data_IF_976023181408
#
_entry.id   IF_976023181408
#
_cell.length_a   1.000
_cell.length_b   1.000
_cell.length_c   1.000
_cell.angle_alpha   90.00
_cell.angle_beta   90.00
_cell.angle_gamma   90.00
#
_symmetry.space_group_name_H-M   'P 1'
#
loop_
_entity.id
_entity.type
_entity.pdbx_description
1 polymer ?
#
# COMPACT_ATOMS: atom_id res chain seq x y z
N UNK A 1 20.26 6.65 23.42
CA UNK A 1 19.51 5.59 23.38
C UNK A 1 18.47 4.89 22.00
N UNK A 2 17.82 3.68 22.55
CA UNK A 2 17.21 3.09 21.16
C UNK A 2 15.99 3.43 20.66
N UNK A 3 15.73 3.42 19.43
CA UNK A 3 14.26 3.82 19.11
C UNK A 3 14.12 2.03 18.32
N UNK A 4 13.19 1.58 18.73
CA UNK A 4 12.89 0.65 18.29
C UNK A 4 11.58 -0.06 17.05
N UNK A 5 11.65 0.15 16.08
CA UNK A 5 10.93 0.06 15.06
C UNK A 5 10.39 -1.18 14.25
N UNK A 6 10.87 -2.60 13.96
CA UNK A 6 10.73 -3.13 13.51
C UNK A 6 9.94 -3.12 12.29
N UNK A 7 10.51 -2.95 11.33
CA UNK A 7 9.08 -2.58 10.06
C UNK A 7 10.19 -2.32 9.05
N UNK A 8 9.13 -2.82 8.00
CA UNK A 8 9.31 -2.60 6.88
C UNK A 8 9.61 -0.55 6.36
N UNK A 9 10.94 -0.45 5.74
CA UNK A 9 10.42 0.92 5.43
C UNK A 9 11.10 1.05 3.85
N UNK A 10 10.78 2.35 3.78
CA UNK A 10 11.62 2.76 2.21
C UNK A 10 12.97 2.52 2.01
N UNK A 11 13.17 2.52 0.73
CA UNK A 11 14.54 2.32 0.57
C UNK A 11 15.68 3.51 0.89
N UNK A 12 15.14 4.47 0.78
CA UNK A 12 16.01 6.23 1.21
C UNK A 12 16.10 6.26 2.78
N UNK A 13 14.86 5.01 3.63
CA UNK A 13 14.78 5.71 5.15
C UNK A 13 16.49 5.77 5.65
N UNK A 14 17.41 4.76 5.68
CA UNK A 14 18.40 4.42 6.34
C UNK A 14 19.29 5.69 5.82
N UNK A 15 19.29 6.51 4.75
CA UNK A 15 20.16 7.38 4.56
C UNK A 15 20.01 8.32 4.83
N UNK A 16 18.29 8.47 4.95
CA UNK A 16 17.76 10.01 5.78
C UNK A 16 18.04 10.45 7.21
N UNK A 17 17.83 8.63 8.02
CA UNK A 17 18.09 8.85 9.26
C UNK A 17 19.95 9.05 9.29
N UNK A 18 20.51 8.59 8.73
CA UNK A 18 22.49 9.04 8.99
C UNK A 18 22.26 10.56 8.44
N UNK A 19 22.16 11.56 7.75
CA UNK A 19 21.82 12.62 7.66
C UNK A 19 21.33 13.03 8.65
N UNK A 20 20.25 12.15 9.56
CA UNK A 20 20.41 13.04 10.57
C UNK A 20 21.14 12.52 12.14
N UNK A 21 22.62 12.52 11.41
CA UNK A 21 23.76 12.18 12.72
C UNK A 21 22.61 11.23 13.56
N UNK A 22 21.81 9.79 13.43
CA UNK A 22 21.39 8.43 13.93
C UNK A 22 21.93 7.33 13.25
N UNK A 23 22.22 6.17 13.68
CA UNK A 23 22.50 4.87 12.97
C UNK A 23 21.28 4.14 12.74
N UNK A 24 20.44 3.73 11.80
CA UNK A 24 20.27 2.94 11.48
C UNK A 24 20.61 1.45 11.51
N UNK A 25 19.83 0.34 12.24
CA UNK A 25 20.37 -0.77 12.26
C UNK A 25 19.55 -1.58 11.30
N UNK A 26 19.52 -2.36 9.96
CA UNK A 26 19.24 -2.58 9.30
C UNK A 26 19.45 -4.42 8.70
N UNK A 27 18.57 -4.58 8.13
CA UNK A 27 18.47 -6.26 7.39
C UNK A 27 18.00 -6.03 6.13
N UNK A 28 18.07 -6.80 5.11
CA UNK A 28 17.59 -7.30 4.23
C UNK A 28 16.55 -8.60 4.55
N UNK A 29 15.51 -8.56 4.33
CA UNK A 29 14.49 -9.61 4.36
C UNK A 29 14.49 -10.72 3.38
N UNK A 30 13.96 -11.95 3.37
CA UNK A 30 14.10 -12.91 2.67
C UNK A 30 13.06 -12.95 1.89
N UNK A 31 12.58 -13.84 0.91
CA UNK A 31 11.14 -13.83 0.10
C UNK A 31 10.32 -13.31 0.57
N UNK A 32 10.10 -14.70 1.85
CA UNK A 32 8.69 -15.26 2.93
C UNK A 32 8.69 -13.41 3.59
N UNK A 33 9.78 -13.23 3.84
CA UNK A 33 9.62 -12.38 5.29
C UNK A 33 9.13 -10.77 4.83
N UNK A 34 9.51 -10.93 3.41
CA UNK A 34 9.37 -9.19 2.66
C UNK A 34 7.91 -9.74 2.48
N UNK A 35 7.21 -10.35 1.23
CA UNK A 35 5.62 -10.74 1.13
C UNK A 35 5.31 -10.38 2.31
N UNK A 36 5.04 -11.16 3.96
CA UNK A 36 4.88 -10.94 5.26
C UNK A 36 4.65 -9.37 5.72
N UNK A 37 5.76 -9.02 5.45
CA UNK A 37 5.81 -7.42 5.67
C UNK A 37 5.50 -6.38 4.67
N UNK A 38 5.07 -6.31 3.70
CA UNK A 38 4.57 -5.68 2.71
C UNK A 38 3.04 -6.19 3.45
N UNK A 39 2.61 -7.15 3.30
CA UNK A 39 0.97 -7.13 3.66
C UNK A 39 0.84 -6.43 5.24
N UNK A 40 1.91 -6.50 5.58
CA UNK A 40 1.19 -5.75 7.00
C UNK A 40 1.36 -4.46 7.00
N UNK A 41 2.36 -4.08 6.15
CA UNK A 41 3.20 -2.28 5.43
C UNK A 41 1.24 -1.75 4.76
N UNK A 42 0.52 -2.86 3.82
CA UNK A 42 -0.68 -2.94 3.45
C UNK A 42 -1.72 -2.00 4.14
N UNK A 43 -1.79 -3.14 5.48
CA UNK A 43 -2.82 -3.02 6.47
C UNK A 43 -2.58 -1.99 7.52
N UNK A 44 -1.57 -1.76 7.27
CA UNK A 44 -1.07 0.01 8.30
C UNK A 44 -1.90 0.91 7.40
N UNK A 45 -1.22 1.12 5.96
CA UNK A 45 -1.72 2.47 5.25
C UNK A 45 -3.31 2.27 5.15
N UNK A 46 -3.59 1.19 5.01
CA UNK A 46 -5.62 0.92 5.26
C UNK A 46 -5.74 1.98 6.23
N UNK A 47 -5.01 1.69 7.48
CA UNK A 47 -5.78 2.58 8.92
C UNK A 47 -5.59 3.64 8.76
N UNK A 48 -4.63 4.56 8.61
CA UNK A 48 -3.95 5.32 7.89
C UNK A 48 -5.28 6.32 7.23
N UNK A 49 -5.36 5.73 5.82
CA UNK A 49 -6.22 6.46 4.57
C UNK A 49 -7.82 6.22 5.21
N UNK A 50 -8.15 5.29 6.22
CA UNK A 50 -9.41 5.64 7.15
C UNK A 50 -9.16 6.41 7.89
N UNK A 51 -8.43 6.43 8.67
CA UNK A 51 -8.14 7.91 9.86
C UNK A 51 -7.79 9.17 9.15
N UNK A 52 -7.76 9.61 7.98
CA UNK A 52 -7.03 10.67 7.42
C UNK A 52 -8.04 11.56 6.51
N UNK A 53 -7.97 12.26 6.06
CA UNK A 53 -8.90 13.67 5.47
C UNK A 53 -8.70 14.46 4.59
N UNK A 54 -9.17 15.17 3.77
CA UNK A 54 -8.67 16.00 2.80
C UNK A 54 -7.28 15.74 1.85
N UNK A 55 -6.29 16.65 2.07
CA UNK A 55 -4.68 16.50 1.42
C UNK A 55 -4.07 15.21 2.19
N UNK A 56 -4.58 14.68 3.81
CA UNK A 56 -3.82 13.62 4.53
C UNK A 56 -4.11 12.66 3.99
N UNK A 57 -5.49 12.54 3.68
CA UNK A 57 -5.78 11.54 3.11
C UNK A 57 -5.08 10.96 1.40
N UNK A 58 -5.48 12.05 0.88
CA UNK A 58 -4.18 11.88 -0.38
C UNK A 58 -2.86 11.00 -0.12
N UNK A 59 -2.27 11.88 0.54
CA UNK A 59 -0.74 11.26 0.68
C UNK A 59 -0.60 9.66 1.55
N UNK A 60 -1.96 9.52 2.55
CA UNK A 60 -1.64 8.00 2.61
C UNK A 60 -2.16 6.99 1.65
N UNK A 61 -3.55 7.84 0.91
CA UNK A 61 -3.96 6.97 -0.55
C UNK A 61 -2.13 6.80 -1.68
N UNK A 62 -1.07 7.72 -1.69
CA UNK A 62 -0.19 7.64 -2.16
C UNK A 62 0.77 6.26 -1.54
N UNK A 63 0.62 6.63 -0.44
CA UNK A 63 1.67 5.75 0.78
C UNK A 63 1.23 4.42 0.46
N UNK A 64 -0.31 3.71 0.44
CA UNK A 64 -0.89 2.85 -0.11
C UNK A 64 -0.71 2.43 -1.45
N UNK A 65 -0.62 3.12 -2.14
CA UNK A 65 0.11 3.02 -3.48
C UNK A 65 1.45 2.58 -3.91
N UNK A 66 2.47 3.04 -2.95
CA UNK A 66 3.93 2.17 -2.84
C UNK A 66 3.92 1.13 -2.50
N UNK A 67 2.95 0.51 -1.23
CA UNK A 67 3.15 -0.64 -1.01
C UNK A 67 2.18 -1.68 -2.14
N UNK A 68 1.13 -1.13 -2.70
CA UNK A 68 0.37 -1.78 -3.79
C UNK A 68 1.70 -2.04 -4.89
N UNK A 69 1.93 -1.12 -5.49
CA UNK A 69 3.42 -1.26 -6.27
C UNK A 69 4.01 -2.25 -5.92
N UNK A 70 4.39 -2.07 -4.96
CA UNK A 70 5.97 -3.63 -4.18
C UNK A 70 4.72 -5.26 -4.38
N UNK A 71 3.61 -5.15 -4.10
CA UNK A 71 3.10 -6.44 -3.73
C UNK A 71 2.62 -6.79 -5.72
N UNK A 72 2.74 -5.78 -5.82
CA UNK A 72 2.21 -6.30 -7.67
C UNK A 72 3.63 -6.89 -8.51
N UNK A 73 4.44 -6.24 -7.68
CA UNK A 73 6.00 -6.82 -8.27
C UNK A 73 6.25 -8.10 -7.90
N UNK A 74 6.04 -8.63 -6.30
CA UNK A 74 5.50 -9.60 -6.18
C UNK A 74 5.78 -10.71 -7.45
N UNK A 75 4.30 -10.67 -8.06
CA UNK A 75 3.55 -11.32 -9.35
C UNK A 75 4.45 -11.04 -10.41
N UNK A 76 5.52 -10.14 -10.43
CA UNK A 76 5.82 -10.08 -11.47
C UNK A 76 5.22 -9.07 -12.74
N UNK A 77 4.37 -7.87 -11.93
CA UNK A 77 3.86 -7.02 -12.42
C UNK A 77 4.06 -5.68 -12.22
N UNK A 78 3.68 -4.88 -12.84
CA UNK A 78 4.16 -3.52 -12.57
C UNK A 78 2.83 -2.63 -11.77
N UNK A 79 2.74 -1.18 -11.57
CA UNK A 79 1.58 -0.69 -11.02
C UNK A 79 0.97 -0.35 -12.52
N UNK A 80 1.59 0.09 -13.32
CA UNK A 80 0.62 0.28 -14.75
C UNK A 80 -0.37 -0.92 -15.04
N UNK A 81 -0.13 -2.65 -14.77
CA UNK A 81 -0.46 -3.31 -15.29
C UNK A 81 -1.58 -3.50 -14.17
N UNK A 82 -1.73 -3.10 -13.01
CA UNK A 82 -2.32 -3.09 -12.10
C UNK A 82 -3.70 -2.23 -12.34
N UNK A 83 -3.35 -0.97 -12.52
CA UNK A 83 -4.30 0.52 -13.37
C UNK A 83 -5.50 0.03 -14.58
N UNK A 84 -4.15 -0.96 -15.32
CA UNK A 84 -5.25 -1.91 -16.92
C UNK A 84 -5.83 -2.48 -16.42
N UNK A 85 -5.68 -3.52 -15.41
CA UNK A 85 -7.02 -4.32 -15.31
C UNK A 85 -8.24 -3.46 -14.19
N UNK A 86 -7.89 -2.71 -13.52
CA UNK A 86 -8.47 -1.55 -12.60
C UNK A 86 -9.53 -0.93 -13.70
N UNK A 87 -9.13 -0.69 -15.05
CA UNK A 87 -9.95 0.07 -15.99
C UNK A 87 -10.55 -0.40 -16.67
N UNK A 88 -10.11 -1.83 -17.27
CA UNK A 88 -10.55 -2.68 -17.93
C UNK A 88 -11.92 -3.55 -16.90
N UNK A 89 -12.11 -3.30 -16.06
CA UNK A 89 -13.12 -3.42 -14.81
C UNK A 89 -14.22 -2.68 -14.46
N UNK A 90 -13.79 -1.62 -14.82
CA UNK A 90 -14.35 -0.30 -14.87
C UNK A 90 -15.44 -0.30 -15.77
N UNK A 91 -14.58 -0.82 -16.95
CA UNK A 91 -15.38 -0.57 -18.23
C UNK A 91 -16.45 -1.60 -18.27
N UNK A 92 -16.41 -2.62 -17.46
CA UNK A 92 -17.34 -3.69 -17.66
C UNK A 92 -18.08 -3.54 -16.72
N UNK A 93 -17.99 -3.63 -15.24
CA UNK A 93 -18.85 -2.87 -14.31
C UNK A 93 -19.05 -1.98 -13.43
N UNK A 94 -18.51 -0.71 -14.22
CA UNK A 94 -18.54 0.69 -13.50
C UNK A 94 -17.84 0.92 -12.70
N UNK A 95 -17.53 2.11 -12.17
CA UNK A 95 -17.18 2.49 -10.53
C UNK A 95 -18.09 2.94 -9.67
N UNK A 96 -17.78 3.83 -8.80
CA UNK A 96 -18.56 3.53 -7.38
C UNK A 96 -19.55 4.65 -7.53
N UNK A 97 -19.85 5.88 -8.57
CA UNK A 97 -20.28 6.96 -8.15
C UNK A 97 -21.54 7.04 -8.14
N UNK A 98 -22.27 5.95 -8.59
CA UNK A 98 -23.45 5.92 -7.99
C UNK A 98 -24.24 5.25 -7.22
N UNK A 99 -23.11 5.20 -5.97
CA UNK A 99 -23.65 4.80 -4.30
C UNK A 99 -24.55 4.30 -4.52
N UNK A 100 -24.79 2.58 -5.50
CA UNK A 100 -25.31 2.15 -5.14
C UNK A 100 -25.35 0.38 -4.08
N UNK A 101 -26.10 -0.09 -3.28
CA UNK A 101 -25.60 -0.70 -2.40
C UNK A 101 -26.55 -1.68 -2.60
N UNK A 102 -26.24 -2.91 -3.12
CA UNK A 102 -27.22 -3.62 -3.34
C UNK A 102 -27.48 -4.32 -1.95
N UNK A 103 -29.23 -4.62 -1.88
CA UNK A 103 -29.57 -5.51 -0.83
C UNK A 103 -29.73 -7.11 -1.18
N UNK A 104 -30.22 -7.35 -2.35
CA UNK A 104 -30.22 -8.38 -2.65
C UNK A 104 -30.93 -8.87 -3.65
N UNK A 105 -30.75 -10.16 -4.36
CA UNK A 105 -31.41 -10.14 -5.72
C UNK A 105 -32.04 -11.67 -5.60
N UNK A 106 -33.53 -11.26 -6.78
CA UNK A 106 -34.14 -12.06 -7.00
C UNK A 106 -34.17 -12.96 -7.99
N UNK A 107 -34.48 -14.55 -8.20
CA UNK A 107 -34.20 -15.02 -9.78
C UNK A 107 -35.95 -14.63 -9.98
N UNK A 108 -35.94 -14.70 -11.60
CA UNK A 108 -37.07 -14.14 -12.35
C UNK A 108 -37.54 -16.10 -12.32
#
# INVERSE_FOLDING_TARGET
MEQVYNKLVRDKIPEIIESNNEIPITRILNDKEYKEELEKKLYEEYQEVIGANGMDRIEELADMLEVMKALASLENKTLDDVIKVAREKEIKRGAFNKRIYLKKVLKK
#
